data_IF_580641978092
#
_entry.id   IF_580641978092
#
_cell.length_a   1.000
_cell.length_b   1.000
_cell.length_c   1.000
_cell.angle_alpha   90.00
_cell.angle_beta   90.00
_cell.angle_gamma   90.00
#
_symmetry.space_group_name_H-M   'P 1'
#
loop_
_entity.id
_entity.type
_entity.pdbx_description
1 polymer ?
#
# COMPACT_ATOMS: atom_id res chain seq x y z
N UNK A 1 -0.26 16.42 -0.96
CA UNK A 1 -2.01 16.63 -1.52
C UNK A 1 -1.81 18.53 -1.71
N UNK A 2 -1.56 18.88 -0.78
CA UNK A 2 -1.76 20.40 -1.44
C UNK A 2 -0.99 20.87 -2.40
N UNK A 3 0.13 20.35 -2.47
CA UNK A 3 0.44 20.55 -4.17
C UNK A 3 -0.36 19.75 -5.15
N UNK A 4 -0.82 18.93 -5.53
CA UNK A 4 -1.60 18.64 -6.47
C UNK A 4 -2.89 19.32 -6.35
N UNK A 5 -4.05 19.61 -5.25
CA UNK A 5 -4.52 20.40 -5.06
C UNK A 5 -4.79 21.64 -5.42
N UNK A 6 -3.34 22.25 -5.63
CA UNK A 6 -2.92 23.53 -6.13
C UNK A 6 -2.31 23.92 -7.46
N UNK A 7 -2.55 22.27 -8.04
CA UNK A 7 -2.63 22.50 -9.78
C UNK A 7 -0.86 21.97 -9.76
N UNK A 8 0.30 22.14 -9.12
CA UNK A 8 1.74 22.01 -9.38
C UNK A 8 2.20 20.86 -9.41
N UNK A 9 1.87 19.69 -8.65
CA UNK A 9 2.05 18.05 -8.80
C UNK A 9 0.98 17.36 -9.40
N UNK A 10 0.60 16.78 -10.61
CA UNK A 10 -0.11 16.24 -11.51
C UNK A 10 -0.47 15.25 -10.62
N UNK A 11 0.36 14.40 -10.41
CA UNK A 11 -0.09 12.97 -10.00
C UNK A 11 1.04 12.32 -8.28
N UNK A 12 0.31 11.41 -7.82
CA UNK A 12 1.38 10.59 -6.80
C UNK A 12 0.75 9.61 -7.17
N UNK A 13 1.23 8.41 -6.57
CA UNK A 13 1.09 6.77 -5.93
C UNK A 13 0.82 6.69 -4.75
N UNK A 14 -0.85 6.41 -4.00
CA UNK A 14 -0.70 5.72 -3.25
C UNK A 14 -0.44 4.49 -2.66
N UNK A 15 0.02 4.13 -1.37
CA UNK A 15 0.41 2.96 -1.19
C UNK A 15 -0.19 2.61 0.26
N UNK A 16 -1.13 2.16 0.88
CA UNK A 16 -1.50 2.25 2.22
C UNK A 16 -0.69 1.09 3.17
N UNK A 17 -0.30 1.73 3.83
CA UNK A 17 0.50 1.59 4.55
C UNK A 17 -0.26 0.58 6.02
N UNK A 18 -1.55 0.93 6.09
CA UNK A 18 -2.30 -0.07 6.90
C UNK A 18 -2.18 -1.64 6.19
N UNK A 19 -2.83 -1.53 5.12
CA UNK A 19 -2.60 -2.72 3.94
C UNK A 19 -1.54 -3.83 4.01
N UNK A 20 -0.58 -3.32 4.13
CA UNK A 20 0.93 -3.52 4.44
C UNK A 20 1.44 -4.12 5.45
N UNK A 21 0.79 -2.75 6.75
CA UNK A 21 0.60 -3.56 8.44
C UNK A 21 -0.40 -4.77 8.74
N UNK A 22 -1.35 -4.69 7.84
CA UNK A 22 -2.08 -6.00 7.64
C UNK A 22 -1.38 -7.25 7.61
N UNK A 23 -0.95 -7.45 6.15
CA UNK A 23 -0.80 -8.03 5.78
C UNK A 23 0.79 -8.52 6.38
N UNK A 24 1.79 -8.11 6.99
CA UNK A 24 2.49 -7.72 7.82
C UNK A 24 2.30 -8.92 8.74
N UNK A 25 1.43 -8.02 9.73
CA UNK A 25 0.40 -8.96 10.64
C UNK A 25 0.37 -10.19 10.52
N UNK A 26 -0.51 -10.38 9.84
CA UNK A 26 -1.19 -11.89 9.06
C UNK A 26 0.37 -12.88 8.40
N UNK A 27 0.74 -12.59 8.34
CA UNK A 27 2.39 -13.42 7.83
C UNK A 27 3.25 -14.06 8.98
N UNK A 28 2.95 -12.99 9.93
CA UNK A 28 3.84 -13.28 11.45
C UNK A 28 2.85 -14.64 12.10
N UNK A 29 1.86 -13.70 11.97
CA UNK A 29 0.77 -14.61 12.62
C UNK A 29 0.51 -16.11 12.16
N UNK A 30 0.69 -16.55 11.18
CA UNK A 30 0.56 -17.68 10.18
C UNK A 30 1.89 -18.55 10.88
N UNK A 31 3.37 -17.49 10.76
CA UNK A 31 4.08 -17.93 10.74
C UNK A 31 4.23 -18.90 12.55
N UNK A 32 4.05 -18.03 13.33
CA UNK A 32 3.80 -18.35 14.73
C UNK A 32 2.86 -19.67 14.94
N UNK A 33 1.61 -19.53 13.97
CA UNK A 33 0.94 -20.68 14.13
C UNK A 33 1.21 -22.16 13.33
N UNK A 34 2.39 -21.70 12.72
CA UNK A 34 2.95 -22.96 12.23
C UNK A 34 2.63 -23.44 10.90
N UNK A 35 1.99 -22.24 10.27
CA UNK A 35 1.47 -21.84 8.78
C UNK A 35 2.30 -21.24 8.07
N UNK A 36 1.69 -21.80 6.37
CA UNK A 36 2.59 -20.87 5.22
C UNK A 36 2.14 -19.75 5.05
N UNK A 37 2.59 -18.80 5.38
CA UNK A 37 1.50 -17.41 4.53
C UNK A 37 1.76 -17.89 3.45
N UNK A 38 0.59 -16.47 2.85
CA UNK A 38 -0.01 -16.41 1.29
C UNK A 38 1.20 -15.62 0.85
N UNK A 39 1.37 -15.71 -0.63
CA UNK A 39 1.88 -15.40 -1.29
C UNK A 39 1.61 -15.53 -2.99
N UNK A 40 1.43 -14.40 -3.30
CA UNK A 40 0.38 -14.01 -4.77
C UNK A 40 1.63 -13.83 -5.88
N UNK A 41 3.36 -13.51 -5.83
CA UNK A 41 4.28 -13.70 -6.11
C UNK A 41 5.14 -14.88 -5.68
N UNK A 42 5.58 -15.52 -6.80
CA UNK A 42 6.82 -16.78 -6.31
C UNK A 42 8.08 -16.63 -7.43
N UNK A 43 8.16 -15.76 -7.95
CA UNK A 43 8.70 -15.70 -9.23
C UNK A 43 9.45 -14.31 -9.71
N UNK A 44 9.08 -13.18 -8.91
CA UNK A 44 9.38 -11.60 -9.68
C UNK A 44 10.97 -11.55 -8.35
N UNK A 45 10.96 -11.59 -7.09
CA UNK A 45 11.81 -11.33 -6.11
C UNK A 45 13.22 -12.47 -5.44
N UNK A 46 14.28 -12.72 -6.44
CA UNK A 46 15.23 -12.82 -5.98
C UNK A 46 16.39 -12.24 -5.41
N UNK A 47 16.62 -12.32 -4.40
CA UNK A 47 17.52 -11.86 -3.77
C UNK A 47 19.08 -12.57 -3.83
N UNK A 48 19.16 -13.06 -4.81
CA UNK A 48 20.69 -13.91 -5.06
C UNK A 48 20.74 -15.06 -4.24
N UNK A 49 20.20 -15.21 -3.58
CA UNK A 49 20.13 -16.38 -2.61
C UNK A 49 18.77 -17.75 -2.65
N UNK A 50 18.17 -17.05 -3.23
CA UNK A 50 16.82 -17.65 -3.65
C UNK A 50 15.83 -16.23 -4.02
N UNK A 51 14.75 -17.24 -4.95
CA UNK A 51 13.66 -16.61 -5.22
C UNK A 51 12.24 -16.92 -4.15
N UNK A 52 12.45 -15.11 -3.35
CA UNK A 52 11.38 -15.18 -1.84
C UNK A 52 10.11 -14.91 -2.47
N UNK A 53 9.47 -15.91 -1.97
CA UNK A 53 7.53 -15.77 -1.67
C UNK A 53 7.25 -14.56 -1.08
N UNK A 54 6.59 -13.74 -1.98
CA UNK A 54 6.04 -12.06 -1.68
C UNK A 54 4.76 -12.09 -2.24
N UNK A 55 3.75 -11.05 -1.47
CA UNK A 55 2.75 -10.80 -1.66
C UNK A 55 2.81 -9.31 -1.63
N UNK A 56 2.68 -8.98 -3.24
CA UNK A 56 2.32 -7.45 -3.55
C UNK A 56 0.99 -7.15 -3.65
N UNK A 57 0.75 -6.22 -2.84
CA UNK A 57 -0.28 -5.00 -2.91
C UNK A 57 -0.73 -4.00 -3.86
N UNK A 58 -1.34 -3.47 -4.48
CA UNK A 58 -1.92 -3.16 -5.55
C UNK A 58 -1.49 -1.72 -5.37
N UNK A 59 -0.42 -0.74 -5.64
CA UNK A 59 -0.47 0.75 -5.49
C UNK A 59 -2.12 1.50 -6.45
N UNK A 60 -1.90 2.62 -5.79
CA UNK A 60 -3.41 3.05 -6.55
C UNK A 60 -3.02 4.73 -6.93
N UNK A 61 -2.82 4.60 -8.36
CA UNK A 61 -2.71 6.56 -9.08
C UNK A 61 -3.64 7.38 -8.16
N UNK A 62 -3.00 8.41 -7.81
CA UNK A 62 -4.03 9.48 -6.81
C UNK A 62 -3.81 10.87 -8.16
N UNK A 63 -4.52 11.37 -8.44
CA UNK A 63 -5.00 12.94 -8.73
C UNK A 63 -6.21 13.67 -8.26
N UNK A 64 -5.71 14.89 -8.68
CA UNK A 64 -6.61 16.00 -8.22
C UNK A 64 -8.24 15.25 -8.07
N UNK A 65 -8.58 14.60 -9.27
CA UNK A 65 -9.72 13.98 -9.10
C UNK A 65 -10.41 13.34 -8.31
N UNK A 66 -9.51 12.14 -7.74
CA UNK A 66 -9.37 11.23 -7.24
C UNK A 66 -9.08 11.11 -5.39
N UNK A 67 -8.11 12.22 -5.07
CA UNK A 67 -8.02 12.18 -3.70
C UNK A 67 -8.72 12.25 -2.38
N UNK A 68 -10.20 12.68 -2.59
CA UNK A 68 -10.70 12.85 -1.74
C UNK A 68 -11.18 11.59 -1.52
N UNK A 69 -11.56 10.31 -2.47
CA UNK A 69 -12.22 9.49 -2.61
C UNK A 69 -11.12 8.24 -1.96
N UNK A 70 -9.60 8.55 -2.46
CA UNK A 70 -8.96 7.34 -2.25
C UNK A 70 -7.97 7.93 -0.89
N UNK A 71 -8.13 9.36 -0.41
CA UNK A 71 -7.01 9.35 1.14
C UNK A 71 -7.97 10.02 2.00
N UNK A 72 -9.28 10.79 2.12
CA UNK A 72 -10.03 11.33 3.29
C UNK A 72 -11.33 10.35 3.61
N UNK A 73 -12.08 9.78 2.38
CA UNK A 73 -13.24 8.95 2.39
C UNK A 73 -12.37 7.39 3.24
N UNK A 74 -11.63 6.74 2.51
CA UNK A 74 -10.87 5.86 3.28
C UNK A 74 -9.85 5.57 4.56
N UNK A 75 -10.14 7.15 5.56
CA UNK A 75 -9.33 7.89 6.38
C UNK A 75 -8.24 7.77 6.81
N UNK A 76 -7.38 7.42 5.92
CA UNK A 76 -6.01 7.81 5.89
C UNK A 76 -5.34 8.70 6.11
N UNK A 77 -5.97 10.08 5.45
CA UNK A 77 -5.90 11.20 6.36
C UNK A 77 -7.35 12.04 6.77
N UNK A 78 -7.56 12.93 7.39
CA UNK A 78 -8.33 13.84 7.96
C UNK A 78 -8.61 14.70 7.19
N UNK A 79 -9.42 15.33 6.55
CA UNK A 79 -10.17 16.48 5.63
C UNK A 79 -9.53 17.30 5.69
N UNK A 80 -9.49 17.55 7.41
CA UNK A 80 -8.36 18.84 7.72
C UNK A 80 -6.68 19.16 7.31
N UNK A 81 -6.23 17.96 7.30
CA UNK A 81 -4.90 17.84 6.88
C UNK A 81 -4.57 17.91 5.62
N UNK A 82 -5.33 17.94 5.03
CA UNK A 82 -5.38 18.60 3.56
C UNK A 82 -5.60 19.90 2.74
N UNK A 83 -6.31 20.51 3.67
CA UNK A 83 -6.39 22.17 3.63
C UNK A 83 -5.37 22.87 4.25
#
# INVERSE_FOLDING_TARGET
MKSIIAGQQYSTIFKDTRDLGKQAVTMADDLLKGKTPEANDTKSYDNKAKIVPTYLLQPVVVTKTNYQTVLVDSGYYKDSDLK
#
